data_IF_449551976867
#
_entry.id   IF_449551976867
#
_cell.length_a   1.000
_cell.length_b   1.000
_cell.length_c   1.000
_cell.angle_alpha   90.00
_cell.angle_beta   90.00
_cell.angle_gamma   90.00
#
_symmetry.space_group_name_H-M   'P 1'
#
loop_
_entity.id
_entity.type
_entity.pdbx_description
1 polymer ?
#
# COMPACT_ATOMS: atom_id res chain seq x y z
N UNK A 1 1.94 -4.34 15.02
CA UNK A 1 1.04 -3.57 15.23
C UNK A 1 0.34 -3.60 16.22
N UNK A 2 0.72 -2.31 16.55
CA UNK A 2 -0.25 -1.99 18.05
C UNK A 2 -1.43 -2.01 18.09
N UNK A 3 -2.59 -2.40 19.09
CA UNK A 3 -3.91 -2.39 19.41
C UNK A 3 -4.43 -0.71 19.51
N UNK A 4 -3.02 -0.04 19.66
CA UNK A 4 -3.40 1.81 19.41
C UNK A 4 -3.57 2.56 17.76
N UNK A 5 -2.90 1.45 16.70
CA UNK A 5 -2.76 1.51 15.92
C UNK A 5 -4.75 1.09 14.94
N UNK A 6 -4.80 0.38 15.70
CA UNK A 6 -6.46 -0.10 14.91
C UNK A 6 -7.71 0.58 15.61
N UNK A 7 -7.52 0.80 16.47
CA UNK A 7 -8.40 2.15 17.18
C UNK A 7 -8.22 3.28 16.38
N UNK A 8 -7.35 4.13 16.03
CA UNK A 8 -6.74 5.35 15.52
C UNK A 8 -7.49 4.87 13.94
N UNK A 9 -6.83 3.61 13.29
CA UNK A 9 -7.42 3.82 11.97
C UNK A 9 -8.96 3.31 11.78
N UNK A 10 -9.68 3.00 12.74
CA UNK A 10 -11.14 2.71 12.97
C UNK A 10 -11.83 4.62 13.21
N UNK A 11 -11.66 4.86 13.93
CA UNK A 11 -11.49 6.18 14.27
C UNK A 11 -11.05 7.13 12.96
N UNK A 12 -9.93 6.90 12.70
CA UNK A 12 -10.16 7.70 11.21
C UNK A 12 -10.99 7.60 10.19
N UNK A 13 -11.16 6.40 9.73
CA UNK A 13 -12.21 5.81 8.99
C UNK A 13 -13.55 6.23 9.19
N UNK A 14 -13.91 6.09 10.82
CA UNK A 14 -15.45 6.70 10.79
C UNK A 14 -15.25 8.59 10.22
N UNK A 15 -14.47 8.92 10.81
CA UNK A 15 -14.25 10.73 10.39
C UNK A 15 -15.12 10.79 9.15
N UNK A 16 -13.87 9.82 7.76
CA UNK A 16 -13.66 10.34 6.56
C UNK A 16 -14.98 9.41 5.78
N UNK A 17 -15.49 8.51 6.47
CA UNK A 17 -16.55 7.76 5.56
C UNK A 17 -17.57 7.85 4.63
N UNK A 18 -18.39 9.32 4.96
CA UNK A 18 -18.91 10.13 4.33
C UNK A 18 -18.68 10.98 3.12
N UNK A 19 -17.25 11.20 2.82
CA UNK A 19 -16.50 12.04 2.39
C UNK A 19 -16.39 11.51 1.17
N UNK A 20 -16.49 12.44 -0.11
CA UNK A 20 -16.17 12.05 -2.01
C UNK A 20 -14.45 11.47 -1.78
N UNK A 21 -13.68 12.12 -0.65
CA UNK A 21 -12.30 11.39 -0.74
C UNK A 21 -12.28 9.54 -0.47
N UNK A 22 -13.36 9.07 0.67
CA UNK A 22 -12.73 7.78 0.63
C UNK A 22 -13.53 7.44 -0.26
N UNK A 23 -14.62 7.45 -1.09
CA UNK A 23 -14.88 7.25 -2.31
C UNK A 23 -13.72 6.98 -3.22
N UNK A 24 -13.31 8.07 -3.23
CA UNK A 24 -12.02 7.68 -3.94
C UNK A 24 -11.04 6.82 -3.99
N UNK A 25 -10.78 6.97 -2.89
CA UNK A 25 -9.06 5.96 -1.53
C UNK A 25 -10.22 4.52 -2.25
N UNK A 26 -11.06 3.91 -2.05
CA UNK A 26 -12.14 3.12 -1.83
C UNK A 26 -12.02 2.84 -3.71
N UNK A 27 -11.98 3.67 -4.79
CA UNK A 27 -11.66 3.16 -6.06
C UNK A 27 -10.10 2.57 -6.43
N UNK A 28 -9.47 3.48 -5.59
CA UNK A 28 -7.89 3.49 -5.96
C UNK A 28 -7.51 2.26 -5.14
N UNK A 29 -7.94 1.67 -3.76
CA UNK A 29 -7.80 0.49 -3.35
C UNK A 29 -7.93 -0.13 -4.25
N UNK A 30 -8.93 -0.78 -5.06
CA UNK A 30 -9.25 -1.73 -5.98
C UNK A 30 -8.89 -1.88 -7.10
N UNK A 31 -8.16 -0.59 -7.58
CA UNK A 31 -7.09 -0.50 -8.53
C UNK A 31 -5.85 -1.45 -8.02
N UNK A 32 -5.34 -0.70 -6.52
CA UNK A 32 -3.77 -1.25 -5.92
C UNK A 32 -4.49 -2.64 -5.73
N UNK A 33 -5.17 -3.45 -5.97
CA UNK A 33 -5.34 -4.80 -5.89
C UNK A 33 -5.67 -5.52 -7.02
N UNK A 34 -5.92 -4.89 -7.71
CA UNK A 34 -6.10 -5.43 -9.63
C UNK A 34 -5.11 -5.35 -10.52
N UNK A 35 -4.46 -4.11 -10.37
CA UNK A 35 -3.33 -4.19 -11.19
C UNK A 35 -1.49 -4.87 -11.13
N UNK A 36 -1.60 -5.87 -9.79
CA UNK A 36 -0.36 -6.67 -10.15
C UNK A 36 -1.46 -8.00 -10.18
N UNK A 37 -0.45 -8.68 -11.65
CA UNK A 37 -1.03 -9.97 -11.61
C UNK A 37 -0.60 -11.17 -10.80
N UNK A 38 0.19 -11.24 -10.21
CA UNK A 38 1.05 -12.23 -9.27
C UNK A 38 1.70 -11.94 -7.75
N UNK A 39 1.83 -12.18 -7.26
CA UNK A 39 2.72 -12.14 -6.00
C UNK A 39 4.60 -11.09 -6.09
N UNK A 40 4.63 -10.41 -5.73
CA UNK A 40 5.82 -9.43 -6.28
C UNK A 40 6.14 -8.85 -7.48
N UNK A 41 4.29 -8.71 -8.00
CA UNK A 41 4.09 -8.03 -8.70
C UNK A 41 4.01 -6.56 -8.41
N UNK A 42 3.84 -5.77 -7.28
CA UNK A 42 3.49 -4.87 -6.86
C UNK A 42 4.81 -4.39 -6.64
N UNK A 43 5.26 -3.36 -7.15
CA UNK A 43 6.79 -2.84 -7.04
C UNK A 43 6.24 -1.77 -6.33
N UNK A 44 6.42 -1.18 -4.85
CA UNK A 44 6.40 0.25 -4.04
C UNK A 44 7.83 1.18 -4.10
N UNK A 45 7.63 2.50 -3.82
CA UNK A 45 8.43 3.02 -4.11
C UNK A 45 8.30 4.57 -3.62
N UNK A 46 9.09 5.42 -2.77
CA UNK A 46 8.97 6.72 -2.33
C UNK A 46 9.80 7.62 -3.19
N UNK A 47 9.91 8.77 -2.84
CA UNK A 47 10.52 9.66 -3.36
C UNK A 47 12.80 9.88 -2.22
N UNK A 48 12.94 10.65 -3.04
CA UNK A 48 14.24 10.22 -2.19
C UNK A 48 14.50 10.93 -0.89
N UNK A 49 13.45 11.69 -0.26
CA UNK A 49 13.55 11.96 0.67
C UNK A 49 12.65 10.77 1.41
N UNK A 50 11.45 10.23 1.02
CA UNK A 50 10.28 9.51 2.23
C UNK A 50 10.90 8.09 1.31
N UNK A 51 11.12 7.49 2.45
CA UNK A 51 10.77 6.07 1.90
C UNK A 51 9.65 5.04 2.49
N UNK A 52 8.43 4.89 2.14
CA UNK A 52 7.56 4.24 2.32
C UNK A 52 7.65 2.90 3.29
N UNK A 53 8.73 2.43 3.87
CA UNK A 53 8.70 1.12 4.22
C UNK A 53 7.34 0.97 5.50
N UNK A 54 6.49 2.07 5.97
CA UNK A 54 5.36 1.94 6.88
C UNK A 54 4.25 1.07 6.33
N UNK A 55 4.29 2.13 5.17
CA UNK A 55 2.94 1.39 3.99
C UNK A 55 3.46 0.41 3.58
N UNK A 56 4.37 -0.40 3.24
CA UNK A 56 5.04 -1.35 2.66
C UNK A 56 4.48 -2.67 3.32
N UNK A 57 4.61 -2.22 4.90
CA UNK A 57 4.85 -3.49 6.83
C UNK A 57 2.96 -3.50 6.34
N UNK A 58 2.28 -2.38 6.10
CA UNK A 58 1.06 -2.59 6.48
C UNK A 58 0.27 -3.23 5.49
N UNK A 59 0.69 -2.70 4.26
CA UNK A 59 0.01 -3.68 2.83
C UNK A 59 0.84 -5.09 3.29
N UNK A 60 1.81 -5.61 3.54
CA UNK A 60 2.19 -6.66 3.62
C UNK A 60 1.61 -7.82 4.85
N UNK A 61 1.10 -6.91 5.61
CA UNK A 61 -0.02 -7.87 6.82
C UNK A 61 -1.34 -7.76 6.57
N UNK A 62 -1.89 -6.76 5.53
CA UNK A 62 -3.10 -6.89 4.90
C UNK A 62 -3.29 -8.01 3.81
N UNK A 63 -2.28 -7.76 3.05
CA UNK A 63 -2.39 -9.47 2.21
C UNK A 63 -2.33 -10.55 2.34
N UNK A 64 -1.82 -10.83 4.08
CA UNK A 64 -1.83 -12.22 4.40
C UNK A 64 -3.37 -12.28 4.85
N UNK A 65 -3.48 -10.57 5.77
CA UNK A 65 -5.04 -11.25 6.68
C UNK A 65 -6.27 -11.02 5.34
N UNK A 66 -6.17 -10.83 4.49
CA UNK A 66 -7.13 -10.59 3.41
C UNK A 66 -7.14 -12.00 2.53
N UNK A 67 -6.12 -12.73 2.42
CA UNK A 67 -5.60 -13.73 1.73
C UNK A 67 -5.22 -13.10 -0.18
N UNK A 68 -4.92 -11.96 -0.26
CA UNK A 68 -4.55 -11.01 -1.11
C UNK A 68 -2.80 -11.02 -1.16
N UNK A 69 -2.11 -12.27 -2.12
CA UNK A 69 -0.31 -11.98 -2.09
C UNK A 69 -0.54 -11.59 -3.25
N UNK A 70 -0.82 -11.06 -3.68
CA UNK A 70 -0.68 -10.09 -5.40
C UNK A 70 -0.51 -8.78 -4.22
N UNK A 71 -1.17 -8.17 -3.10
CA UNK A 71 -1.17 -7.18 -2.52
C UNK A 71 0.62 -7.19 -1.70
N UNK A 72 0.92 -7.89 -0.96
CA UNK A 72 2.35 -7.94 -1.04
C UNK A 72 3.15 -7.21 -2.05
N UNK A 73 3.87 -5.57 -1.04
CA UNK A 73 4.52 -5.17 -2.13
C UNK A 73 5.82 -5.42 -1.94
N UNK A 74 7.00 -5.71 -3.07
CA UNK A 74 8.13 -5.19 -2.87
C UNK A 74 9.11 -4.27 -2.53
N UNK A 75 9.23 -3.54 -1.49
CA UNK A 75 9.76 -2.11 -1.66
C UNK A 75 11.05 -1.72 -2.06
N UNK A 76 10.94 -0.67 -2.93
CA UNK A 76 12.17 -0.48 -3.64
C UNK A 76 13.14 0.88 -3.51
N UNK A 77 14.05 0.59 -3.10
CA UNK A 77 14.90 1.43 -2.32
C UNK A 77 15.49 2.32 -3.38
N UNK A 78 15.56 4.13 -3.38
CA UNK A 78 16.39 4.50 -3.74
C UNK A 78 18.37 4.68 -3.37
N UNK A 79 18.32 4.10 -2.11
CA UNK A 79 19.47 3.67 -1.58
C UNK A 79 19.24 2.60 -0.20
N UNK A 80 19.98 1.69 -0.93
CA UNK A 80 20.18 0.04 -0.31
C UNK A 80 21.10 0.02 0.51
N UNK A 81 21.08 0.12 2.09
CA UNK A 81 21.90 -0.01 3.01
C UNK A 81 23.14 -1.11 2.92
N UNK A 82 24.04 -0.89 3.05
CA UNK A 82 25.28 -2.28 3.33
C UNK A 82 24.73 -3.08 4.48
N UNK A 83 24.59 -4.41 3.33
CA UNK A 83 24.15 -5.64 4.52
C UNK A 83 23.16 -5.72 4.58
N UNK A 84 22.35 -4.87 4.25
CA UNK A 84 20.91 -5.31 3.95
C UNK A 84 20.09 -6.55 3.62
N UNK A 85 19.11 -7.59 4.05
CA UNK A 85 18.95 -8.66 3.51
C UNK A 85 18.34 -8.27 2.01
N UNK A 86 18.48 -9.79 1.23
CA UNK A 86 18.35 -9.66 -0.03
C UNK A 86 16.64 -8.90 0.01
N UNK A 87 15.82 -9.60 0.42
CA UNK A 87 14.30 -9.12 0.29
C UNK A 87 14.01 -7.21 0.79
N UNK A 88 15.36 -6.66 1.64
CA UNK A 88 15.00 -5.16 1.75
C UNK A 88 16.38 -4.45 0.86
N UNK A 89 16.77 -5.24 -0.28
CA UNK A 89 17.85 -4.44 -1.07
C UNK A 89 17.48 -4.71 -2.80
N UNK A 90 16.07 -4.36 -2.75
CA UNK A 90 16.08 -3.89 -3.93
C UNK A 90 16.29 -2.65 -4.30
N UNK A 91 16.72 -2.45 -5.39
CA UNK A 91 17.20 -1.28 -5.96
C UNK A 91 16.49 -0.60 -6.33
N UNK A 92 16.57 0.57 -6.44
CA UNK A 92 15.72 1.82 -7.78
C UNK A 92 15.63 1.51 -9.25
N UNK A 93 16.58 0.56 -9.77
CA UNK A 93 16.58 0.11 -11.12
C UNK A 93 15.98 -1.40 -11.10
N UNK A 94 15.07 -1.52 -10.56
CA UNK A 94 14.16 -2.78 -10.29
C UNK A 94 13.18 -2.23 -11.22
N UNK A 95 12.94 -0.93 -11.17
CA UNK A 95 11.89 -0.39 -11.86
C UNK A 95 11.87 -0.31 -13.61
N UNK A 96 13.29 -0.36 -13.99
CA UNK A 96 14.10 -0.65 -15.31
C UNK A 96 13.17 -1.81 -15.90
N UNK A 97 13.29 -3.08 -14.76
CA UNK A 97 12.67 -4.15 -15.17
C UNK A 97 11.21 -4.36 -15.07
N UNK A 98 10.48 -3.61 -14.38
CA UNK A 98 9.07 -3.71 -14.67
C UNK A 98 8.22 -3.77 -15.54
N UNK A 99 6.91 -4.38 -16.25
CA UNK A 99 6.32 -4.79 -17.20
C UNK A 99 4.66 -5.03 -16.68
N UNK A 100 3.78 -5.27 -18.32
CA UNK A 100 2.86 -5.97 -18.00
C UNK A 100 2.60 -7.16 -17.19
N UNK A 101 1.84 -6.61 -16.15
CA UNK A 101 1.41 -7.34 -15.21
C UNK A 101 1.34 -7.04 -14.07
N UNK A 102 2.90 -6.40 -13.57
CA UNK A 102 3.21 -5.39 -12.57
C UNK A 102 3.07 -4.09 -12.33
N UNK A 103 2.67 -3.89 -11.31
CA UNK A 103 2.08 -2.44 -11.17
C UNK A 103 3.69 -1.49 -10.14
N UNK A 104 4.06 -0.62 -10.68
CA UNK A 104 4.36 0.65 -9.52
C UNK A 104 3.33 1.27 -8.84
N UNK A 105 3.67 1.30 -7.82
CA UNK A 105 2.91 2.44 -6.73
C UNK A 105 3.95 2.91 -6.06
N UNK A 106 3.34 4.35 -6.17
CA UNK A 106 4.81 5.37 -5.80
C UNK A 106 3.44 6.44 -4.90
N UNK A 107 4.72 6.41 -4.04
CA UNK A 107 4.28 7.12 -2.37
C UNK A 107 5.05 8.61 -2.65
N UNK A 108 4.38 9.89 -3.01
CA UNK A 108 5.02 11.21 -3.26
C UNK A 108 4.37 12.03 -2.49
N UNK A 109 4.74 12.23 -0.97
CA UNK A 109 4.46 13.40 0.03
C UNK A 109 5.33 14.76 -0.86
N UNK A 110 6.15 14.89 -1.27
CA UNK A 110 6.96 15.95 -2.29
C UNK A 110 7.79 15.65 -3.81
N UNK A 111 8.37 16.50 -4.35
CA UNK A 111 8.50 15.81 -5.15
C UNK A 111 9.48 14.80 -5.58
N UNK A 112 9.12 14.02 -6.36
CA UNK A 112 9.63 12.97 -7.25
C UNK A 112 10.81 12.83 -7.45
N UNK A 113 11.58 13.61 -8.04
CA UNK A 113 12.61 13.95 -8.64
C UNK A 113 12.73 13.40 -10.16
N UNK A 114 13.91 14.33 -11.48
CA UNK A 114 13.68 13.34 -12.55
C UNK A 114 14.17 12.00 -12.98
N UNK A 115 14.99 11.37 -11.86
CA UNK A 115 15.91 10.42 -11.98
C UNK A 115 14.29 9.21 -11.57
N UNK A 116 13.58 9.21 -10.35
CA UNK A 116 12.07 8.20 -10.31
C UNK A 116 11.35 8.66 -12.05
N UNK A 117 11.40 10.12 -12.23
CA UNK A 117 10.15 10.02 -13.11
C UNK A 117 10.40 9.58 -14.53
N UNK A 118 11.90 9.77 -14.71
CA UNK A 118 11.82 8.31 -15.70
C UNK A 118 12.12 7.20 -15.94
N UNK A 119 12.35 6.58 -14.91
CA UNK A 119 12.14 5.25 -14.53
C UNK A 119 10.43 4.58 -14.22
N UNK A 120 9.33 5.64 -14.04
CA UNK A 120 8.78 4.98 -13.57
C UNK A 120 7.90 5.38 -15.19
N UNK A 121 8.56 6.58 -15.95
CA UNK A 121 8.02 6.29 -17.76
C UNK A 121 8.21 5.15 -18.56
N UNK A 122 9.71 5.02 -18.03
CA UNK A 122 10.05 3.30 -18.58
C UNK A 122 9.36 2.31 -18.20
N UNK A 123 8.69 2.12 -17.08
CA UNK A 123 7.93 1.05 -16.56
C UNK A 123 6.62 1.12 -17.77
N UNK A 124 5.92 2.52 -16.96
CA UNK A 124 4.43 2.76 -17.98
C UNK A 124 5.08 2.44 -19.66
N UNK A 125 5.74 2.36 -20.31
CA UNK A 125 6.08 2.32 -21.39
C UNK A 125 5.75 0.98 -21.36
N UNK A 126 6.89 0.04 -20.90
CA UNK A 126 7.10 -1.33 -20.99
C UNK A 126 5.51 -2.01 -20.31
N UNK A 127 4.68 -1.37 -20.39
CA UNK A 127 3.21 -1.57 -19.65
C UNK A 127 2.95 -2.42 -18.12
N UNK A 128 3.72 -1.53 -17.55
CA UNK A 128 3.44 -2.12 -15.93
C UNK A 128 2.66 -0.57 -15.90
N UNK A 129 1.56 -1.32 -14.76
CA UNK A 129 0.19 -0.04 -14.22
C UNK A 129 1.51 0.85 -13.30
N UNK A 130 0.57 2.02 -13.86
CA UNK A 130 1.43 3.22 -12.37
C UNK A 130 0.69 3.66 -12.14
N UNK A 131 0.49 3.70 -10.58
CA UNK A 131 -0.12 3.91 -9.43
C UNK A 131 0.40 5.17 -8.21
N UNK A 132 -0.64 6.07 -8.25
CA UNK A 132 0.45 7.39 -7.62
C UNK A 132 -0.58 7.95 -5.96
N UNK A 133 -0.22 7.78 -4.93
CA UNK A 133 -0.79 8.51 -4.16
C UNK A 133 0.55 9.91 -3.81
N UNK A 134 -0.65 10.74 -4.12
CA UNK A 134 0.39 12.04 -3.61
C UNK A 134 -0.17 13.17 -2.62
N UNK A 135 0.66 14.05 -2.05
CA UNK A 135 0.07 15.63 -0.92
C UNK A 135 -0.19 16.42 -2.04
N UNK A 136 0.85 16.86 -2.97
CA UNK A 136 0.92 17.75 -3.17
C UNK A 136 0.24 17.93 -5.10
N UNK A 137 -1.01 18.48 -5.47
CA UNK A 137 -1.02 18.22 -6.93
C UNK A 137 0.04 18.94 -7.87
N UNK A 138 0.96 20.00 -7.49
CA UNK A 138 1.94 21.02 -8.50
C UNK A 138 3.11 20.32 -8.51
N UNK A 139 3.31 19.87 -7.12
CA UNK A 139 5.09 18.82 -7.51
C UNK A 139 4.57 17.38 -8.21
N UNK A 140 3.79 17.28 -7.57
CA UNK A 140 3.37 15.68 -8.78
C UNK A 140 2.85 15.81 -9.62
N UNK A 141 3.14 17.04 -10.32
CA UNK A 141 2.14 16.76 -11.86
C UNK A 141 2.66 16.42 -13.21
N UNK A 142 3.39 16.23 -13.15
CA UNK A 142 4.65 15.18 -14.14
C UNK A 142 4.33 13.48 -13.71
N UNK A 143 4.49 13.42 -12.37
CA UNK A 143 3.89 12.37 -12.03
C UNK A 143 2.52 11.40 -12.63
N UNK A 144 1.64 12.51 -11.80
CA UNK A 144 0.05 12.84 -12.23
C UNK A 144 0.01 12.37 -13.71
N UNK A 145 0.18 12.59 -14.69
CA UNK A 145 0.17 12.96 -16.12
C UNK A 145 0.94 11.44 -16.48
N UNK A 146 1.53 11.19 -16.25
CA UNK A 146 1.97 9.35 -16.07
C UNK A 146 1.57 8.25 -15.42
N UNK A 147 0.66 8.72 -14.42
CA UNK A 147 -0.17 7.30 -13.83
C UNK A 147 -1.18 6.98 -14.19
N UNK A 148 -1.66 5.91 -14.00
CA UNK A 148 -2.53 5.14 -14.69
C UNK A 148 -4.00 5.54 -13.79
N UNK A 149 -3.30 5.54 -12.64
CA UNK A 149 -4.62 5.99 -11.33
C UNK A 149 -4.02 6.77 -10.44
N UNK A 150 -4.47 7.54 -9.75
CA UNK A 150 -3.93 8.53 -8.54
C UNK A 150 -4.60 9.23 -7.39
N UNK A 151 -4.33 8.94 -6.67
CA UNK A 151 -4.89 9.07 -5.17
C UNK A 151 -4.25 10.67 -4.74
N UNK A 152 -4.97 12.06 -4.70
CA UNK A 152 -4.59 12.82 -3.45
C UNK A 152 -5.24 13.20 -2.74
N UNK A 153 -4.54 13.66 -1.31
CA UNK A 153 -4.65 13.82 -0.01
C UNK A 153 -5.02 14.94 0.25
N UNK A 154 -5.97 15.36 0.57
CA UNK A 154 -6.70 16.45 0.47
C UNK A 154 -6.75 17.82 1.58
N UNK A 155 -5.77 19.10 1.14
CA UNK A 155 -5.47 20.07 1.64
C UNK A 155 -6.65 20.44 3.23
N UNK A 156 -7.65 19.96 3.04
CA UNK A 156 -8.52 20.92 3.70
C UNK A 156 -9.10 19.91 5.38
N UNK A 157 -7.71 19.38 5.35
CA UNK A 157 -8.15 18.39 6.74
C UNK A 157 -8.67 17.58 7.15
N UNK A 158 -9.66 16.87 6.27
CA UNK A 158 -10.55 15.64 6.11
C UNK A 158 -9.83 14.69 6.64
N UNK A 159 -8.19 14.83 5.88
CA UNK A 159 -7.62 13.33 6.24
C UNK A 159 -6.51 13.88 7.51
N UNK A 160 -6.47 13.43 8.44
CA UNK A 160 -5.43 14.50 9.15
C UNK A 160 -3.80 13.97 9.02
N UNK A 161 -2.98 14.18 7.34
CA UNK A 161 -2.14 14.40 6.80
C UNK A 161 -2.02 12.77 6.13
N UNK A 162 -0.83 13.03 5.46
CA UNK A 162 0.16 12.07 3.94
C UNK A 162 -0.11 10.87 5.41
N UNK A 163 0.19 10.30 6.28
CA UNK A 163 0.03 9.07 7.26
C UNK A 163 -0.65 8.08 7.36
N UNK A 164 -1.89 9.18 7.57
CA UNK A 164 -2.97 8.95 8.08
C UNK A 164 -4.23 8.58 6.66
N UNK A 165 -3.57 9.09 5.73
CA UNK A 165 -4.04 8.60 4.25
C UNK A 165 -3.24 7.20 3.80
N UNK A 166 -2.40 7.17 4.12
CA UNK A 166 -1.14 5.64 4.05
C UNK A 166 -2.22 4.42 4.83
N UNK A 167 -2.55 4.60 5.94
CA UNK A 167 -3.28 3.61 6.53
C UNK A 167 -4.18 3.63 5.93
N UNK A 168 -5.05 4.29 6.06
CA UNK A 168 -6.78 4.23 5.35
C UNK A 168 -6.53 3.43 4.20
N UNK A 169 -5.80 3.87 3.23
CA UNK A 169 -5.26 3.25 2.27
C UNK A 169 -5.39 1.69 1.95
N UNK A 170 -4.04 1.48 3.07
CA UNK A 170 -4.08 0.14 3.62
C UNK A 170 -5.00 -0.99 3.91
N UNK A 171 -5.56 -0.38 4.65
CA UNK A 171 -6.92 -0.87 5.33
C UNK A 171 -7.87 -1.03 4.50
N UNK A 172 -8.32 -0.66 3.73
CA UNK A 172 -9.05 -0.23 2.67
C UNK A 172 -9.02 -1.36 1.30
N UNK A 173 -7.75 -1.08 0.85
CA UNK A 173 -7.12 -2.53 0.56
C UNK A 173 -7.25 -4.27 1.08
N UNK A 174 -7.24 -4.03 2.27
CA UNK A 174 -7.31 -5.13 2.84
C UNK A 174 -8.72 -6.00 3.01
N UNK A 175 -9.56 -4.82 3.20
CA UNK A 175 -11.19 -5.39 2.80
C UNK A 175 -11.40 -6.00 1.75
N UNK A 176 -10.47 -5.76 0.91
CA UNK A 176 -11.44 -6.10 -0.65
C UNK A 176 -12.56 -6.10 -1.58
N UNK A 177 -12.29 -6.13 -2.64
CA UNK A 177 -13.70 -5.96 -3.23
C UNK A 177 -14.96 -6.77 -2.59
N UNK A 178 -15.88 -6.46 -1.60
CA UNK A 178 -16.46 -7.10 -1.18
C UNK A 178 -17.61 -7.82 -2.27
N UNK A 179 -17.25 -8.00 -3.25
CA UNK A 179 -17.82 -9.37 -3.97
C UNK A 179 -17.27 -10.43 -4.49
N UNK A 180 -16.18 -10.54 -4.37
CA UNK A 180 -15.38 -12.15 -4.18
C UNK A 180 -15.70 -13.05 -2.74
N UNK A 181 -17.59 -13.18 -2.71
CA UNK A 181 -17.64 -13.93 -1.63
C UNK A 181 -17.95 -15.13 -2.70
N UNK A 182 -17.14 -16.35 -2.79
CA UNK A 182 -17.36 -17.87 -3.36
C UNK A 182 -17.25 -18.48 -2.11
N UNK A 183 -18.30 -19.19 -1.35
CA UNK A 183 -18.59 -20.12 -0.15
C UNK A 183 -17.45 -19.81 0.66
N UNK A 184 -18.14 -19.56 1.98
CA UNK A 184 -18.49 -20.08 2.97
C UNK A 184 -17.70 -19.68 4.20
N UNK A 185 -17.46 -18.25 4.58
CA UNK A 185 -17.40 -17.93 6.13
C UNK A 185 -17.74 -16.77 6.55
N UNK A 186 -17.92 -16.44 7.89
CA UNK A 186 -18.12 -15.43 8.06
C UNK A 186 -16.74 -14.20 7.75
N UNK A 187 -17.63 -13.51 7.00
CA UNK A 187 -16.47 -12.26 7.13
C UNK A 187 -15.78 -11.49 8.43
N UNK A 188 -14.76 -11.80 9.40
CA UNK A 188 -14.41 -11.55 10.23
C UNK A 188 -14.25 -9.80 9.77
N UNK A 189 -14.50 -9.05 10.19
CA UNK A 189 -14.66 -7.80 10.65
C UNK A 189 -12.89 -7.39 10.69
N UNK A 190 -12.15 -5.78 10.69
CA UNK A 190 -11.07 -5.48 11.02
C UNK A 190 -11.14 -5.82 12.82
N UNK A 191 -11.37 -5.85 13.25
CA UNK A 191 -11.35 -5.89 14.53
C UNK A 191 -11.46 -7.78 15.22
N UNK A 192 -12.48 -8.36 14.32
CA UNK A 192 -12.56 -9.97 14.74
C UNK A 192 -10.92 -10.75 13.71
N UNK A 193 -10.36 -10.25 12.95
CA UNK A 193 -8.99 -10.24 12.44
C UNK A 193 -7.80 -9.94 13.53
N UNK A 194 -7.79 -8.94 13.88
CA UNK A 194 -7.30 -8.47 15.03
C UNK A 194 -7.32 -9.36 15.99
N UNK A 195 -8.36 -9.85 16.77
CA UNK A 195 -8.01 -10.79 17.69
C UNK A 195 -7.59 -12.56 17.67
N UNK A 196 -8.28 -12.54 16.40
CA UNK A 196 -7.24 -14.09 15.14
C UNK A 196 -5.66 -14.14 15.19
N UNK A 197 -5.06 -12.41 15.19
CA UNK A 197 -3.76 -12.39 15.41
C UNK A 197 -3.53 -12.39 16.57
N UNK A 198 -3.58 -11.85 17.43
CA UNK A 198 -3.45 -11.57 19.14
C UNK A 198 -3.73 -13.66 19.58
N UNK A 199 -4.58 -13.79 19.17
CA UNK A 199 -4.56 -15.49 19.74
C UNK A 199 -3.69 -16.27 18.80
N UNK A 200 -3.41 -16.23 17.62
CA UNK A 200 -2.27 -16.56 17.10
C UNK A 200 -0.80 -16.87 17.90
N UNK A 201 -0.56 -15.33 18.12
CA UNK A 201 0.27 -15.09 18.91
C UNK A 201 0.38 -15.41 20.55
N UNK A 202 -0.49 -15.61 21.03
CA UNK A 202 -0.60 -15.65 22.40
C UNK A 202 -0.83 -17.42 22.69
N UNK A 203 -1.49 -17.84 21.53
CA UNK A 203 -1.56 -19.57 21.55
C UNK A 203 -0.04 -20.77 21.63
N UNK A 204 1.24 -19.52 21.27
CA UNK A 204 2.06 -20.69 20.73
C UNK A 204 2.95 -20.83 22.52
N UNK A 205 2.70 -20.16 23.56
CA UNK A 205 3.16 -20.47 24.83
C UNK A 205 2.56 -21.58 25.93
N UNK A 206 2.23 -22.88 25.14
CA UNK A 206 1.97 -23.97 26.29
C UNK A 206 1.75 -25.10 25.12
N UNK A 207 2.92 -25.99 25.66
CA UNK A 207 3.22 -27.37 26.29
C UNK A 207 4.66 -27.94 25.89
N UNK A 208 5.65 -27.24 26.69
CA UNK A 208 6.49 -28.35 26.53
C UNK A 208 7.13 -28.46 27.93
N UNK A 209 6.37 -28.96 28.59
CA UNK A 209 6.72 -29.77 30.16
C UNK A 209 5.83 -30.64 30.55
N UNK A 210 6.64 -32.35 30.40
CA UNK A 210 5.92 -32.98 30.59
C UNK A 210 6.44 -34.29 30.03
#
# INVERSE_FOLDING_TARGET
>A
MNAMDAEQTTFLRELVSGTPWFGECRGFARTLIRAPRSPGGLLLVGTPEEEPWHLAAHLDTEAGLANLPQLAPTLVRHQVPDGAPPHLAVPLARLEQARKGEAVFIVAPDDPGAPLLERVDDARRRGAAILTLAEDEETSSELLTISHDALLVPENGIVPGFDAAQHLLASTAGEGDGRRGGRGGPRLGFRDRLTALIDQVSGGSADTYR
#
